data_IF_588482045789
#
_entry.id   IF_588482045789
#
_cell.length_a   1.000
_cell.length_b   1.000
_cell.length_c   1.000
_cell.angle_alpha   90.00
_cell.angle_beta   90.00
_cell.angle_gamma   90.00
#
_symmetry.space_group_name_H-M   'P 1'
#
loop_
_entity.id
_entity.type
_entity.pdbx_description
1 polymer ?
#
# COMPACT_ATOMS: atom_id res chain seq x y z
N UNK A 1 -3.99 16.33 -23.86
CA UNK A 1 -4.21 15.08 -23.22
C UNK A 1 -3.02 14.68 -24.06
N UNK A 2 -1.70 14.53 -23.84
CA UNK A 2 -0.16 13.43 -24.02
C UNK A 2 -0.84 12.44 -24.20
N UNK A 3 -0.85 11.72 -25.40
CA UNK A 3 -1.03 10.36 -24.89
C UNK A 3 0.40 9.63 -24.56
N UNK A 4 0.38 8.85 -23.42
CA UNK A 4 1.57 8.22 -22.96
C UNK A 4 1.96 7.56 -23.97
N UNK A 5 3.08 7.77 -25.10
CA UNK A 5 3.85 6.95 -26.21
C UNK A 5 4.22 5.59 -25.74
N UNK A 6 3.61 4.88 -26.19
CA UNK A 6 4.17 3.14 -25.59
C UNK A 6 3.30 2.37 -24.01
N UNK A 7 2.38 2.73 -23.80
CA UNK A 7 1.20 2.33 -23.35
C UNK A 7 1.36 0.51 -23.79
N UNK A 8 1.25 -0.49 -22.94
CA UNK A 8 1.42 -2.03 -23.02
C UNK A 8 0.36 -2.30 -22.47
N UNK A 9 -0.58 -3.36 -23.49
CA UNK A 9 -1.86 -3.52 -23.45
C UNK A 9 -1.72 -4.84 -22.25
N UNK A 10 -0.90 -5.80 -22.17
CA UNK A 10 -1.21 -6.55 -21.18
C UNK A 10 0.50 -6.84 -21.15
N UNK A 11 0.87 -7.19 -19.73
CA UNK A 11 1.72 -7.69 -19.11
C UNK A 11 1.76 -8.76 -17.93
N UNK A 12 2.78 -9.41 -17.39
CA UNK A 12 2.35 -10.01 -16.32
C UNK A 12 2.97 -9.43 -14.98
N UNK A 13 2.08 -9.27 -13.90
CA UNK A 13 2.63 -8.72 -12.45
C UNK A 13 2.42 -9.76 -11.66
N UNK A 14 3.62 -9.30 -10.60
CA UNK A 14 4.04 -10.34 -9.37
C UNK A 14 3.64 -10.23 -7.97
N UNK A 15 3.05 -10.17 -7.49
CA UNK A 15 2.95 -10.28 -6.08
C UNK A 15 3.97 -11.10 -5.37
N UNK A 16 4.72 -10.76 -4.59
CA UNK A 16 5.98 -11.72 -4.36
C UNK A 16 5.96 -11.57 -2.64
N UNK A 17 5.41 -12.88 -2.52
CA UNK A 17 5.11 -13.44 -0.54
C UNK A 17 6.99 -13.85 -0.40
N UNK A 18 7.38 -13.06 0.63
CA UNK A 18 8.63 -12.76 1.20
C UNK A 18 8.57 -12.79 2.75
N UNK A 19 9.55 -13.56 3.36
CA UNK A 19 9.67 -13.45 4.83
C UNK A 19 9.96 -11.57 5.15
N UNK A 20 9.13 -11.05 5.72
CA UNK A 20 10.23 -9.79 6.38
C UNK A 20 11.25 -10.15 7.39
N UNK A 21 12.11 -9.62 7.31
CA UNK A 21 12.82 -9.06 8.78
C UNK A 21 12.94 -7.98 9.43
N UNK A 22 12.66 -8.13 10.65
CA UNK A 22 12.23 -6.80 11.38
C UNK A 22 13.76 -6.40 11.65
N UNK A 23 13.86 -5.13 12.10
CA UNK A 23 14.91 -4.20 12.42
C UNK A 23 15.45 -4.00 13.72
N UNK A 24 13.94 -4.55 14.42
CA UNK A 24 14.02 -3.85 15.66
C UNK A 24 14.78 -4.10 16.94
N UNK A 25 15.84 -4.84 17.03
CA UNK A 25 16.71 -5.83 17.83
C UNK A 25 17.98 -4.63 17.22
N UNK A 26 17.90 -4.47 16.34
CA UNK A 26 19.25 -3.25 16.01
C UNK A 26 19.45 -2.33 16.82
N UNK A 27 20.57 -1.77 17.34
CA UNK A 27 21.01 -1.06 18.38
C UNK A 27 21.30 0.64 17.50
N UNK A 28 21.12 0.61 16.38
CA UNK A 28 21.12 2.13 16.08
C UNK A 28 20.93 2.08 14.41
N UNK A 29 20.82 3.11 13.89
CA UNK A 29 20.54 3.29 12.50
C UNK A 29 21.38 2.81 11.52
N UNK A 30 22.76 2.95 11.68
CA UNK A 30 23.85 1.79 11.03
C UNK A 30 23.80 0.80 10.53
N UNK A 31 23.09 0.59 12.15
CA UNK A 31 22.87 -1.31 11.95
C UNK A 31 21.54 -1.59 11.10
N UNK A 32 20.58 -1.00 11.47
CA UNK A 32 19.23 -1.20 10.51
C UNK A 32 19.95 -0.56 8.70
N UNK A 33 20.47 0.15 8.64
CA UNK A 33 20.69 0.58 6.86
C UNK A 33 21.47 -1.02 6.62
N UNK A 34 22.69 -1.26 7.06
CA UNK A 34 23.02 -2.64 7.24
C UNK A 34 22.29 -3.41 6.91
N UNK A 35 20.94 -4.41 7.43
CA UNK A 35 20.14 -5.31 7.73
C UNK A 35 19.28 -4.83 6.26
N UNK A 36 18.93 -3.69 5.98
CA UNK A 36 18.05 -3.37 4.89
C UNK A 36 18.72 -3.54 3.25
N UNK A 37 20.09 -3.13 3.51
CA UNK A 37 21.02 -3.22 1.99
C UNK A 37 20.66 -5.31 2.48
N UNK A 38 21.04 -6.07 3.12
CA UNK A 38 21.03 -7.15 2.73
C UNK A 38 20.14 -8.03 2.44
N UNK A 39 18.45 -7.15 3.00
CA UNK A 39 16.98 -7.45 2.25
C UNK A 39 17.33 -7.24 0.86
N UNK A 40 18.02 -5.95 0.54
CA UNK A 40 17.34 -5.36 -0.95
C UNK A 40 18.79 -6.80 -1.31
N UNK A 41 19.66 -7.39 -1.36
CA UNK A 41 20.15 -8.11 -1.89
C UNK A 41 19.54 -9.41 -1.79
N UNK A 42 19.08 -9.58 -0.90
CA UNK A 42 17.94 -11.04 -1.03
C UNK A 42 16.94 -10.68 -2.25
N UNK A 43 16.23 -9.62 -2.14
CA UNK A 43 15.16 -9.16 -2.47
C UNK A 43 15.73 -8.89 -4.48
N UNK A 44 16.83 -8.63 -4.75
CA UNK A 44 17.62 -8.20 -6.36
C UNK A 44 17.59 -9.86 -6.91
N UNK A 45 18.06 -11.17 -5.87
CA UNK A 45 17.99 -12.21 -6.28
C UNK A 45 16.74 -12.74 -6.35
N UNK A 46 16.07 -12.71 -5.65
CA UNK A 46 14.25 -13.57 -5.47
C UNK A 46 13.71 -13.25 -6.93
N UNK A 47 13.89 -11.84 -7.10
CA UNK A 47 13.13 -11.14 -8.40
C UNK A 47 13.74 -11.44 -9.30
N UNK A 48 15.25 -11.73 -9.71
CA UNK A 48 15.84 -12.07 -10.77
C UNK A 48 15.03 -13.56 -11.15
N UNK A 49 15.35 -14.28 -9.96
CA UNK A 49 14.88 -15.72 -10.18
C UNK A 49 13.47 -15.71 -10.48
N UNK A 50 12.58 -15.03 -9.82
CA UNK A 50 11.02 -15.08 -10.19
C UNK A 50 11.01 -14.58 -11.72
N UNK A 51 11.40 -13.70 -12.41
CA UNK A 51 11.40 -12.91 -13.42
C UNK A 51 11.57 -13.68 -14.31
N UNK A 52 12.88 -15.00 -13.96
CA UNK A 52 14.03 -15.88 -15.03
C UNK A 52 12.60 -17.13 -15.36
N UNK A 53 11.98 -17.61 -14.19
CA UNK A 53 10.69 -18.34 -14.52
C UNK A 53 9.52 -18.31 -14.85
N UNK A 54 9.19 -16.76 -14.86
CA UNK A 54 7.86 -16.18 -14.82
C UNK A 54 7.98 -15.64 -16.73
N UNK A 55 8.89 -15.24 -17.11
CA UNK A 55 9.27 -14.20 -18.24
C UNK A 55 9.41 -13.23 -18.05
N UNK A 56 9.56 -12.40 -19.37
CA UNK A 56 10.24 -11.30 -18.99
C UNK A 56 9.61 -10.04 -19.92
N UNK A 57 7.95 -10.55 -19.77
CA UNK A 57 6.86 -9.63 -19.84
C UNK A 57 6.24 -9.38 -18.45
N UNK A 58 6.87 -9.75 -17.23
CA UNK A 58 7.05 -9.39 -16.12
C UNK A 58 7.59 -8.22 -15.64
N UNK A 59 6.46 -7.04 -15.56
CA UNK A 59 6.38 -5.74 -16.09
C UNK A 59 6.51 -5.23 -14.01
N UNK A 60 5.47 -5.46 -13.07
CA UNK A 60 5.45 -5.09 -12.24
C UNK A 60 5.28 -6.23 -11.03
N UNK A 61 6.29 -5.91 -10.08
CA UNK A 61 6.66 -6.09 -8.63
C UNK A 61 6.17 -5.90 -7.51
N UNK A 62 5.19 -6.43 -6.41
CA UNK A 62 4.79 -5.77 -5.44
C UNK A 62 5.48 -6.83 -4.42
N UNK A 63 6.10 -5.69 -3.58
CA UNK A 63 6.45 -6.32 -1.94
C UNK A 63 5.49 -5.84 -1.25
N UNK A 64 5.35 -7.12 0.05
CA UNK A 64 4.67 -6.82 1.05
C UNK A 64 4.97 -5.58 1.83
N UNK A 65 3.73 -5.69 2.89
CA UNK A 65 3.73 -4.76 4.09
C UNK A 65 4.84 -5.15 4.94
N UNK A 66 5.82 -4.13 5.85
CA UNK A 66 6.89 -4.49 6.40
C UNK A 66 8.12 -5.25 5.93
N UNK A 67 8.41 -5.36 4.57
CA UNK A 67 9.47 -5.57 3.90
C UNK A 67 10.94 -5.73 4.38
N UNK A 68 10.92 -4.03 4.47
CA UNK A 68 12.20 -3.54 4.49
C UNK A 68 12.96 -3.19 6.12
N UNK A 69 11.66 -3.09 7.14
CA UNK A 69 12.01 -2.77 8.66
C UNK A 69 11.26 -3.92 9.46
N UNK A 70 10.06 -4.41 9.31
CA UNK A 70 9.24 -4.70 10.39
C UNK A 70 8.32 -3.69 10.78
N UNK A 71 7.83 -3.94 11.89
CA UNK A 71 6.88 -2.21 12.08
C UNK A 71 7.82 -2.16 14.03
N UNK A 72 6.61 -0.80 14.40
CA UNK A 72 7.21 -0.65 15.71
C UNK A 72 7.06 -1.60 16.81
N UNK A 73 7.66 -2.20 17.96
CA UNK A 73 7.14 -3.26 18.65
C UNK A 73 6.97 -2.49 20.11
N UNK A 74 6.98 -1.12 20.36
CA UNK A 74 7.22 -0.39 21.77
C UNK A 74 8.24 0.59 21.66
N UNK A 75 9.07 0.73 20.35
CA UNK A 75 9.51 1.90 20.80
C UNK A 75 8.94 3.28 20.03
N UNK A 76 9.06 4.52 20.85
CA UNK A 76 8.56 5.57 20.35
C UNK A 76 7.99 5.74 19.29
N UNK A 77 7.46 7.10 18.57
CA UNK A 77 7.57 7.70 16.98
C UNK A 77 9.04 8.23 17.02
N UNK A 78 9.28 8.87 18.22
CA UNK A 78 10.99 9.38 17.97
C UNK A 78 12.20 8.46 17.50
N UNK A 79 12.01 7.32 18.42
CA UNK A 79 12.57 6.45 18.50
C UNK A 79 13.14 5.41 16.98
N UNK A 80 11.41 5.20 16.77
CA UNK A 80 11.33 4.50 15.41
C UNK A 80 11.67 5.52 14.24
N UNK A 81 11.36 6.90 14.29
CA UNK A 81 11.77 7.81 13.67
C UNK A 81 13.18 7.90 12.84
N UNK A 82 13.98 7.97 14.03
CA UNK A 82 15.46 7.89 13.92
C UNK A 82 16.38 6.87 13.45
N UNK A 83 15.78 5.58 14.04
CA UNK A 83 16.13 4.13 13.61
C UNK A 83 16.13 3.75 12.38
N UNK A 84 14.65 3.49 11.82
CA UNK A 84 14.06 2.55 10.80
C UNK A 84 13.48 3.54 9.97
N UNK A 85 13.02 5.23 10.24
CA UNK A 85 12.32 5.72 8.65
C UNK A 85 13.03 5.98 7.83
N UNK A 86 13.14 6.30 6.26
CA UNK A 86 13.25 6.74 5.33
C UNK A 86 13.55 7.88 4.97
N UNK A 87 14.43 9.03 4.35
CA UNK A 87 14.13 10.33 4.14
C UNK A 87 13.64 10.29 2.82
N UNK A 88 13.03 10.96 1.93
CA UNK A 88 12.38 10.97 0.84
C UNK A 88 13.31 11.14 -0.27
N UNK A 89 14.54 11.35 -0.21
CA UNK A 89 15.81 11.24 -1.20
C UNK A 89 16.99 9.84 -0.26
N UNK A 90 16.20 8.93 0.03
CA UNK A 90 17.08 8.19 0.44
C UNK A 90 17.68 7.25 0.26
N UNK A 91 19.50 6.79 0.04
CA UNK A 91 20.07 5.68 -0.21
C UNK A 91 19.03 4.46 -0.73
N UNK A 92 18.04 3.93 0.48
CA UNK A 92 17.84 2.54 0.45
C UNK A 92 16.70 2.93 -1.19
N UNK A 93 16.11 3.81 -0.98
CA UNK A 93 14.92 4.15 -2.51
C UNK A 93 16.28 3.78 -3.44
N UNK A 94 17.40 4.97 -3.84
CA UNK A 94 18.45 4.54 -4.96
C UNK A 94 18.71 3.26 -4.98
N UNK A 95 19.10 2.10 -3.77
CA UNK A 95 19.45 0.85 -4.33
C UNK A 95 18.07 -0.16 -4.51
N UNK A 96 16.82 0.25 -4.32
CA UNK A 96 15.79 -0.73 -5.08
C UNK A 96 15.38 0.27 -6.24
N UNK A 97 15.49 1.48 -6.30
CA UNK A 97 15.56 1.94 -7.73
C UNK A 97 16.57 1.09 -8.80
N UNK A 98 17.76 0.63 -8.35
CA UNK A 98 18.82 -0.15 -8.88
C UNK A 98 18.44 -1.59 -9.81
N UNK A 99 17.37 -2.06 -8.78
CA UNK A 99 16.43 -3.44 -8.98
C UNK A 99 15.84 -3.15 -9.93
N UNK A 100 14.60 -1.82 -10.18
CA UNK A 100 13.94 -1.79 -10.71
C UNK A 100 14.39 -1.52 -12.62
N UNK A 101 15.41 -0.93 -12.32
CA UNK A 101 16.55 -0.77 -13.61
C UNK A 101 16.94 -1.77 -14.14
N UNK A 102 17.17 -2.57 -13.19
CA UNK A 102 18.49 -4.07 -13.66
C UNK A 102 17.09 -5.31 -14.65
N UNK A 103 15.89 -4.86 -13.58
CA UNK A 103 15.36 -5.99 -14.44
C UNK A 103 14.03 -5.41 -15.33
N UNK A 104 14.19 -4.15 -15.61
CA UNK A 104 13.22 -3.94 -16.51
C UNK A 104 11.62 -3.74 -15.92
N UNK A 105 11.73 -3.16 -14.50
CA UNK A 105 10.29 -3.85 -13.74
C UNK A 105 10.11 -2.45 -12.79
N UNK A 106 8.86 -1.98 -12.85
CA UNK A 106 8.08 -1.16 -11.63
C UNK A 106 7.63 -2.26 -10.63
N UNK A 107 8.50 -1.30 -9.61
CA UNK A 107 8.69 -2.20 -8.27
C UNK A 107 7.92 -1.30 -7.29
N UNK A 108 6.91 -2.03 -6.39
CA UNK A 108 6.43 -1.32 -5.80
C UNK A 108 6.40 -1.79 -4.58
N UNK A 109 6.10 -1.09 -3.18
CA UNK A 109 6.52 -1.73 -1.85
C UNK A 109 6.00 -0.49 -0.88
N UNK A 110 6.34 -0.54 0.35
CA UNK A 110 5.94 0.12 1.61
C UNK A 110 6.64 0.48 2.61
N UNK A 111 7.11 1.62 2.75
CA UNK A 111 8.28 1.85 4.01
C UNK A 111 7.66 3.13 4.85
N UNK A 112 8.40 3.41 5.53
CA UNK A 112 8.21 4.27 6.98
C UNK A 112 8.98 5.11 6.41
N UNK A 113 8.73 6.40 6.30
CA UNK A 113 8.96 7.96 5.84
C UNK A 113 8.91 9.08 6.69
N UNK A 114 10.16 9.88 6.57
CA UNK A 114 10.01 11.30 6.92
C UNK A 114 9.47 12.18 6.03
N UNK A 115 8.98 13.17 6.58
CA UNK A 115 8.73 14.62 5.33
C UNK A 115 9.02 15.54 6.31
N UNK A 116 10.06 16.26 5.61
CA UNK A 116 10.59 17.49 6.55
C UNK A 116 9.57 19.10 6.87
N UNK A 117 8.68 18.80 5.96
CA UNK A 117 7.16 19.71 6.17
C UNK A 117 6.88 18.89 7.74
N UNK A 118 6.72 18.04 7.82
CA UNK A 118 6.37 17.23 9.43
C UNK A 118 7.05 16.50 10.32
N UNK A 119 8.21 17.59 10.76
CA UNK A 119 9.19 17.31 11.94
C UNK A 119 8.41 16.83 13.30
N UNK A 120 9.20 15.74 13.10
CA UNK A 120 9.08 14.86 14.39
C UNK A 120 7.71 13.19 14.25
N UNK A 121 6.98 13.48 12.97
CA UNK A 121 6.54 12.69 12.31
C UNK A 121 6.97 11.75 11.24
N UNK A 122 6.99 10.59 10.79
CA UNK A 122 6.89 9.59 9.91
C UNK A 122 5.67 9.41 9.21
N UNK A 123 5.55 8.99 8.44
CA UNK A 123 4.39 8.35 7.51
C UNK A 123 4.72 6.68 7.06
N UNK A 124 3.76 6.22 6.90
CA UNK A 124 3.91 4.35 6.55
C UNK A 124 3.66 4.90 4.84
N UNK A 125 4.77 5.02 4.11
CA UNK A 125 4.29 5.18 2.55
C UNK A 125 4.21 3.74 1.81
N UNK A 126 3.44 4.38 1.23
CA UNK A 126 3.77 3.00 0.17
C UNK A 126 4.39 3.88 -1.82
N UNK A 127 5.17 3.70 -2.05
CA UNK A 127 5.54 4.16 -3.18
C UNK A 127 5.57 3.09 -4.43
N UNK A 128 6.15 3.81 -5.58
CA UNK A 128 6.12 2.70 -7.37
C UNK A 128 7.71 3.63 -7.80
N UNK A 129 8.53 2.54 -7.61
CA UNK A 129 9.64 3.02 -8.79
C UNK A 129 9.37 2.49 -9.76
N UNK A 130 9.78 2.89 -11.18
CA UNK A 130 9.44 3.00 -12.28
C UNK A 130 11.04 2.32 -13.21
N UNK A 131 10.99 2.44 -14.51
CA UNK A 131 11.68 1.21 -15.06
C UNK A 131 13.28 1.81 -15.18
N UNK A 132 12.92 3.54 -14.78
CA UNK A 132 14.59 4.66 -14.37
C UNK A 132 14.71 4.46 -13.18
N UNK A 133 14.01 3.60 -11.89
CA UNK A 133 14.60 3.63 -10.78
C UNK A 133 13.84 5.47 -10.19
N UNK A 134 12.95 5.50 -10.89
CA UNK A 134 12.48 6.93 -9.71
C UNK A 134 11.24 6.62 -9.69
N UNK A 135 11.10 7.44 -8.14
CA UNK A 135 9.57 7.03 -7.38
C UNK A 135 8.68 7.97 -8.35
N UNK A 136 7.75 7.37 -8.84
CA UNK A 136 6.77 7.65 -9.39
C UNK A 136 5.44 7.78 -8.90
N UNK A 137 5.32 6.85 -8.15
CA UNK A 137 4.25 7.42 -6.54
C UNK A 137 4.36 7.43 -5.23
N UNK A 138 4.15 8.47 -4.30
CA UNK A 138 4.17 7.85 -2.75
C UNK A 138 3.06 8.71 -2.83
N UNK A 139 2.27 7.15 -2.00
CA UNK A 139 1.00 7.10 -0.96
C UNK A 139 0.77 6.83 0.47
N UNK A 140 1.15 7.74 1.32
CA UNK A 140 0.71 8.15 2.69
C UNK A 140 -0.41 7.04 3.43
N UNK A 141 -0.38 6.58 4.23
CA UNK A 141 -1.14 5.45 4.94
C UNK A 141 -2.29 6.99 5.63
N UNK A 142 -3.57 6.69 4.94
CA UNK A 142 -4.67 7.63 5.85
C UNK A 142 -5.13 6.72 7.03
N UNK A 143 -5.44 6.14 7.04
CA UNK A 143 -6.32 5.07 8.48
C UNK A 143 -5.38 4.22 8.70
N UNK A 144 -4.88 4.64 10.23
CA UNK A 144 -3.83 3.77 10.96
C UNK A 144 -4.05 3.70 12.81
N UNK A 145 -3.85 2.13 13.28
CA UNK A 145 -4.08 2.36 14.75
C UNK A 145 -3.15 3.13 15.24
N UNK A 146 -1.79 3.03 15.19
CA UNK A 146 -1.07 3.53 15.45
C UNK A 146 0.59 4.44 14.76
N UNK A 147 0.38 4.82 14.17
CA UNK A 147 0.96 5.59 13.20
C UNK A 147 0.40 6.49 12.58
N UNK A 148 0.79 8.22 12.78
CA UNK A 148 0.74 9.36 12.19
C UNK A 148 0.19 8.82 10.63
N UNK A 149 -0.69 9.27 10.63
CA UNK A 149 -1.46 9.81 9.14
C UNK A 149 -1.68 10.97 8.55
N UNK A 150 -1.69 11.54 7.57
CA UNK A 150 -2.48 12.98 6.67
C UNK A 150 -3.52 12.89 7.29
N UNK A 151 -4.30 12.31 7.93
CA UNK A 151 -5.45 12.98 8.61
C UNK A 151 -5.46 13.44 9.75
N UNK A 152 -4.28 12.75 10.57
CA UNK A 152 -3.59 13.45 12.11
C UNK A 152 -3.34 15.04 11.75
N UNK A 153 -2.76 15.46 10.54
CA UNK A 153 -2.50 16.98 10.37
C UNK A 153 -3.18 17.70 9.04
N UNK A 154 -4.22 16.89 8.99
CA UNK A 154 -4.91 17.32 7.85
C UNK A 154 -5.01 18.32 7.12
N UNK A 155 -4.94 19.65 7.69
CA UNK A 155 -4.72 20.85 7.32
C UNK A 155 -3.48 21.36 6.22
N UNK A 156 -2.48 21.13 7.05
CA UNK A 156 -1.28 20.88 6.84
C UNK A 156 -1.04 20.22 6.10
N UNK A 157 -0.96 19.23 5.88
CA UNK A 157 -1.49 18.16 4.67
C UNK A 157 -1.97 18.95 3.30
N UNK A 158 -3.14 19.41 3.01
CA UNK A 158 -3.48 20.04 2.24
C UNK A 158 -2.95 20.72 1.66
N UNK A 159 -2.29 22.23 2.52
CA UNK A 159 -1.88 22.96 2.09
C UNK A 159 -0.34 22.57 1.67
N UNK A 160 0.43 21.67 1.98
CA UNK A 160 1.22 20.91 1.47
C UNK A 160 1.32 19.58 -0.49
N UNK A 161 0.57 19.52 0.16
CA UNK A 161 0.32 18.46 -1.27
C UNK A 161 -1.08 18.40 -1.77
N UNK A 162 -1.87 19.19 -1.38
CA UNK A 162 -3.44 19.06 -1.42
C UNK A 162 -4.07 18.20 -2.02
N UNK A 163 -5.34 18.09 -2.56
CA UNK A 163 -6.02 16.47 -2.46
C UNK A 163 -5.90 15.26 -3.34
N UNK A 164 -5.54 15.84 -4.38
CA UNK A 164 -3.94 15.06 -5.41
C UNK A 164 -2.77 14.52 -4.49
N UNK A 165 -2.51 14.82 -3.61
CA UNK A 165 -1.37 14.40 -2.84
C UNK A 165 -1.79 13.27 -1.50
N UNK A 166 -3.15 13.25 -1.28
CA UNK A 166 -3.97 12.25 -0.71
C UNK A 166 -4.00 11.37 -1.06
N UNK A 167 -4.80 11.46 -2.64
CA UNK A 167 -5.32 9.97 -3.41
C UNK A 167 -4.46 9.75 -4.71
N UNK A 168 -2.89 9.96 -4.35
CA UNK A 168 -2.09 9.73 -5.84
C UNK A 168 -2.57 8.67 -6.48
N UNK A 169 -2.34 9.28 -8.28
CA UNK A 169 -2.07 7.88 -9.02
C UNK A 169 -1.22 8.26 -10.53
N UNK A 170 -0.62 7.36 -10.06
CA UNK A 170 0.46 7.22 -10.96
C UNK A 170 0.14 6.76 -12.47
N UNK A 171 0.15 8.01 -13.45
CA UNK A 171 -0.35 7.18 -15.29
C UNK A 171 1.49 6.95 -15.21
N UNK A 172 1.31 5.49 -15.91
CA UNK A 172 2.83 5.07 -16.28
C UNK A 172 2.49 3.91 -17.81
N UNK A 173 3.52 3.56 -18.68
CA UNK A 173 3.41 3.16 -19.52
C UNK A 173 2.36 1.44 -18.99
N UNK A 174 2.45 1.01 -18.08
CA UNK A 174 1.68 -0.42 -17.54
C UNK A 174 0.62 0.02 -17.29
N UNK A 175 -0.24 0.91 -17.58
CA UNK A 175 -1.66 1.71 -16.72
C UNK A 175 -1.53 2.58 -15.74
N UNK A 176 -2.32 3.19 -14.80
CA UNK A 176 -2.59 3.95 -13.81
C UNK A 176 -2.37 3.27 -12.47
N UNK A 177 -1.54 3.22 -11.82
CA UNK A 177 -1.21 2.53 -10.53
C UNK A 177 -1.68 3.71 -9.65
N UNK A 178 -2.22 3.03 -8.07
CA UNK A 178 -2.20 3.46 -6.82
C UNK A 178 -2.10 2.55 -5.92
N UNK A 179 -2.20 3.26 -4.64
CA UNK A 179 -1.42 1.99 -3.89
C UNK A 179 -2.82 2.08 -2.46
N UNK A 180 -2.69 1.12 -2.00
CA UNK A 180 -3.81 1.07 -0.49
C UNK A 180 -2.83 0.37 0.38
N UNK A 181 -2.53 0.75 1.37
CA UNK A 181 -2.11 0.37 2.39
C UNK A 181 -2.67 -1.09 3.50
N UNK A 182 -2.05 -1.84 3.49
CA UNK A 182 -3.26 -2.89 4.28
C UNK A 182 -3.77 -3.00 4.66
N UNK A 183 -4.83 -2.50 6.10
CA UNK A 183 -5.85 -2.29 6.33
C UNK A 183 -6.94 -1.38 5.39
N UNK A 184 -6.73 -0.67 4.65
CA UNK A 184 -7.07 0.51 4.13
C UNK A 184 -7.72 -0.41 3.14
N UNK A 185 -7.87 -1.36 2.96
CA UNK A 185 -8.71 -2.20 1.82
C UNK A 185 -9.74 -2.84 2.21
N UNK A 186 -10.01 -2.44 3.57
CA UNK A 186 -11.46 -2.27 4.61
C UNK A 186 -12.49 -1.39 4.23
N UNK A 187 -11.64 0.01 3.49
CA UNK A 187 -12.38 1.18 3.68
C UNK A 187 -12.71 1.59 1.60
N UNK A 188 -13.95 1.31 1.45
CA UNK A 188 -14.09 1.73 0.01
C UNK A 188 -13.89 3.17 0.05
N UNK A 189 -14.00 3.86 0.51
CA UNK A 189 -13.82 5.38 -0.15
C UNK A 189 -12.38 5.42 -0.39
N UNK A 190 -10.99 4.87 0.36
CA UNK A 190 -9.76 4.88 -0.40
C UNK A 190 -10.11 4.68 -1.82
N UNK A 191 -10.12 2.77 -1.94
CA UNK A 191 -10.31 2.87 -3.55
C UNK A 191 -11.07 3.63 -4.63
N UNK A 192 -12.31 4.05 -3.35
CA UNK A 192 -13.01 4.88 -4.50
C UNK A 192 -12.39 6.42 -4.91
N UNK A 193 -11.61 6.70 -4.22
CA UNK A 193 -11.14 8.05 -4.39
C UNK A 193 -9.90 8.23 -5.27
N UNK A 194 -9.34 6.76 -5.47
CA UNK A 194 -7.98 6.35 -6.32
C UNK A 194 -9.10 6.24 -7.64
N UNK A 195 -10.09 5.71 -7.97
CA UNK A 195 -10.84 4.97 -9.14
C UNK A 195 -11.22 6.18 -9.76
N UNK A 196 -11.93 7.47 -8.93
CA UNK A 196 -12.17 8.43 -9.59
C UNK A 196 -11.18 9.23 -10.30
N UNK A 197 -9.99 9.18 -9.66
CA UNK A 197 -8.53 10.14 -10.37
C UNK A 197 -7.79 8.93 -11.75
N UNK A 198 -8.82 7.92 -11.96
CA UNK A 198 -8.57 6.83 -13.00
C UNK A 198 -7.82 5.60 -12.55
N UNK A 199 -7.43 5.15 -11.57
CA UNK A 199 -6.82 4.12 -11.32
C UNK A 199 -7.25 2.55 -11.73
N UNK A 200 -6.19 2.01 -12.20
CA UNK A 200 -6.53 1.22 -13.20
C UNK A 200 -6.25 -0.49 -12.18
N UNK A 201 -5.47 0.08 -11.32
CA UNK A 201 -4.33 -1.41 -10.72
C UNK A 201 -4.37 -0.51 -8.84
N UNK A 202 -4.89 -1.18 -8.12
CA UNK A 202 -4.39 -0.70 -7.39
C UNK A 202 -3.39 -1.99 -6.31
N UNK A 203 -2.53 -1.54 -5.84
CA UNK A 203 -1.32 -2.27 -5.29
C UNK A 203 -1.23 -2.48 -3.34
N UNK A 204 -1.70 -2.72 -3.14
CA UNK A 204 -1.99 -3.57 -1.89
C UNK A 204 -0.71 -4.12 -1.07
N UNK A 205 0.09 -3.58 -0.41
CA UNK A 205 1.35 -4.43 0.11
C UNK A 205 0.69 -4.22 1.43
N UNK A 206 0.26 -5.32 2.21
CA UNK A 206 -0.40 -6.06 3.49
C UNK A 206 0.62 -7.42 4.58
N UNK A 207 0.05 -7.14 5.74
CA UNK A 207 0.71 -8.05 6.58
C UNK A 207 -0.15 -8.43 7.37
N UNK A 208 -1.01 -10.34 7.17
CA UNK A 208 -2.24 -9.83 7.64
C UNK A 208 -2.14 -11.69 7.87
N UNK A 209 -2.96 -12.11 8.80
CA UNK A 209 -3.29 -13.78 9.30
C UNK A 209 -3.82 -13.88 8.18
N UNK A 210 -3.28 -15.21 7.55
CA UNK A 210 -3.87 -15.77 6.56
C UNK A 210 -4.29 -17.19 6.89
N UNK A 211 -5.43 -17.91 7.18
CA UNK A 211 -6.22 -19.07 7.42
C UNK A 211 -7.46 -19.99 6.85
N UNK A 212 -7.93 -20.76 7.08
CA UNK A 212 -9.41 -21.42 6.22
C UNK A 212 -10.55 -20.83 6.32
N UNK A 213 -10.68 -19.94 7.28
CA UNK A 213 -11.58 -18.63 7.23
C UNK A 213 -10.96 -17.57 6.29
N UNK A 214 -11.71 -16.84 5.97
CA UNK A 214 -11.74 -15.75 4.44
C UNK A 214 -11.85 -14.51 6.04
N UNK A 215 -10.40 -13.81 5.92
CA UNK A 215 -10.40 -12.67 6.76
C UNK A 215 -11.61 -11.60 5.93
N UNK A 216 -11.97 -10.61 6.84
CA UNK A 216 -12.43 -9.15 5.85
C UNK A 216 -11.93 -8.85 4.85
N UNK A 217 -10.32 -8.87 5.06
CA UNK A 217 -9.42 -7.98 4.25
C UNK A 217 -9.70 -9.34 2.69
N UNK A 218 -10.00 -10.43 3.14
CA UNK A 218 -10.46 -10.94 1.18
C UNK A 218 -11.03 -11.02 0.96
N UNK A 219 -12.28 -10.47 1.74
CA UNK A 219 -13.70 -9.96 0.92
C UNK A 219 -13.43 -8.58 0.33
N UNK A 220 -12.80 -8.14 1.12
CA UNK A 220 -12.53 -6.58 0.35
C UNK A 220 -11.87 -6.80 -0.92
N UNK A 221 -10.89 -7.35 -0.30
CA UNK A 221 -9.84 -7.36 -2.39
C UNK A 221 -10.87 -7.38 -3.44
N UNK A 222 -11.57 -8.54 -3.19
CA UNK A 222 -12.48 -8.87 -4.48
C UNK A 222 -13.65 -7.45 -4.57
N UNK A 223 -14.01 -7.22 -3.44
CA UNK A 223 -15.25 -6.32 -3.41
C UNK A 223 -14.90 -4.54 -4.32
N UNK A 224 -13.33 -4.36 -3.38
CA UNK A 224 -12.39 -2.99 -4.38
C UNK A 224 -12.19 -3.27 -5.43
N UNK A 225 -12.09 -4.49 -6.16
CA UNK A 225 -11.94 -4.90 -7.85
C UNK A 225 -13.40 -4.33 -8.73
N UNK A 226 -14.20 -5.23 -8.20
CA UNK A 226 -15.32 -5.23 -8.91
C UNK A 226 -15.75 -3.79 -8.64
N UNK A 227 -15.91 -3.14 -7.53
CA UNK A 227 -17.15 -2.08 -8.01
C UNK A 227 -16.10 -0.84 -8.18
N UNK A 228 -15.18 -0.75 -8.25
CA UNK A 228 -13.82 0.27 -9.08
C UNK A 228 -13.79 -0.14 -10.07
N UNK A 229 -13.76 -1.54 -10.61
CA UNK A 229 -13.66 -1.91 -12.21
C UNK A 229 -12.42 -1.40 -12.17
N UNK A 230 -11.44 -2.44 -11.68
CA UNK A 230 -10.05 -2.45 -11.66
C UNK A 230 -9.36 -3.48 -11.03
N UNK A 231 -8.02 -3.93 -11.32
CA UNK A 231 -7.44 -5.06 -10.69
C UNK A 231 -6.91 -4.63 -9.26
N UNK A 232 -6.88 -5.60 -8.24
CA UNK A 232 -5.84 -5.44 -6.93
C UNK A 232 -5.05 -6.38 -7.23
N UNK A 233 -3.61 -6.30 -6.90
CA UNK A 233 -2.45 -6.84 -6.69
C UNK A 233 -2.25 -6.80 -5.30
N UNK A 234 -2.17 -7.88 -4.82
CA UNK A 234 -1.92 -7.90 -2.92
C UNK A 234 -0.59 -8.88 -2.87
N UNK A 235 0.07 -8.11 -2.18
CA UNK A 235 1.13 -8.96 -1.85
C UNK A 235 1.42 -8.82 -0.14
N UNK A 236 1.20 -10.16 0.72
CA UNK A 236 1.15 -10.14 1.60
C UNK A 236 2.52 -10.98 2.33
N UNK A 237 2.70 -11.28 3.26
CA UNK A 237 4.36 -11.20 3.82
C UNK A 237 3.69 -12.78 3.85
N UNK A 238 5.29 -13.58 4.05
CA UNK A 238 5.33 -15.07 4.51
C UNK A 238 6.34 -15.08 5.85
N UNK A 239 5.69 -14.50 6.59
CA UNK A 239 6.48 -14.17 8.14
C UNK A 239 6.57 -12.84 8.00
N UNK A 240 7.18 -12.57 10.00
CA UNK A 240 7.73 -11.17 10.15
C UNK A 240 8.86 -12.09 11.52
N UNK A 241 10.15 -12.39 10.63
CA UNK A 241 11.38 -12.81 11.59
C UNK A 241 12.10 -12.13 12.16
N UNK A 242 12.95 -12.24 13.69
CA UNK A 242 13.03 -11.08 14.52
C UNK A 242 12.65 -10.16 15.54
N UNK A 243 11.26 -10.87 14.92
CA UNK A 243 10.25 -10.41 16.84
C UNK A 243 10.15 -11.22 17.48
N UNK A 244 9.63 -11.29 18.28
CA UNK A 244 8.94 -12.18 19.61
C UNK A 244 7.66 -12.66 19.31
N UNK A 245 7.17 -12.31 18.02
CA UNK A 245 5.94 -13.12 17.54
C UNK A 245 6.11 -13.82 16.78
N UNK A 246 5.54 -15.18 17.22
CA UNK A 246 6.21 -16.50 16.13
C UNK A 246 5.96 -16.07 14.88
N UNK A 247 7.30 -16.13 13.78
CA UNK A 247 7.22 -15.66 12.15
C UNK A 247 5.95 -15.89 11.65
N UNK A 248 5.51 -17.04 11.20
CA UNK A 248 4.04 -17.10 11.00
C UNK A 248 3.08 -16.48 11.18
N UNK A 249 2.60 -15.48 11.95
CA UNK A 249 1.89 -15.42 12.35
C UNK A 249 0.71 -14.33 11.63
N UNK A 250 1.94 -13.26 10.53
CA UNK A 250 0.97 -13.53 9.36
C UNK A 250 1.88 -13.63 8.08
N UNK A 251 1.31 -14.67 7.83
CA UNK A 251 1.72 -15.66 6.26
C UNK A 251 1.11 -16.03 5.40
N UNK A 252 0.92 -15.44 4.08
CA UNK A 252 0.07 -16.36 3.05
C UNK A 252 -0.89 -15.61 2.45
N UNK A 253 -1.17 -16.49 1.20
CA UNK A 253 -2.83 -15.36 0.75
C UNK A 253 -2.19 -14.11 -0.21
N UNK A 254 -1.07 -13.94 -0.68
CA UNK A 254 -0.89 -12.72 -1.97
C UNK A 254 -1.82 -13.28 -2.91
N UNK A 255 -2.33 -12.34 -3.34
CA UNK A 255 -3.24 -12.74 -4.24
C UNK A 255 -3.05 -11.38 -5.74
N UNK A 256 -3.94 -12.08 -7.13
CA UNK A 256 -4.37 -11.31 -8.04
C UNK A 256 -6.08 -11.42 -8.64
N UNK A 257 -6.41 -10.12 -7.87
CA UNK A 257 -8.15 -10.56 -8.48
C UNK A 257 -8.17 -8.89 -9.43
N UNK A 258 -8.91 -10.08 -10.71
CA UNK A 258 -9.38 -9.16 -11.75
C UNK A 258 -10.13 -8.14 -11.56
N UNK A 259 -10.77 -7.24 -12.32
CA UNK A 259 -11.54 -6.11 -12.62
C UNK A 259 -13.37 -6.84 -12.26
N UNK A 260 -13.51 -8.25 -12.77
CA UNK A 260 -14.41 -8.99 -12.76
C UNK A 260 -14.77 -9.75 -11.30
N UNK A 261 -14.01 -9.61 -10.39
CA UNK A 261 -13.53 -10.05 -9.19
C UNK A 261 -13.05 -11.31 -9.16
N UNK A 262 -12.31 -12.01 -10.24
CA UNK A 262 -12.25 -13.35 -10.08
C UNK A 262 -10.89 -13.50 -9.67
N UNK A 263 -10.03 -13.76 -8.94
CA UNK A 263 -9.14 -14.59 -8.58
C UNK A 263 -8.26 -15.14 -9.46
N UNK A 264 -7.11 -14.51 -9.97
CA UNK A 264 -6.36 -14.91 -11.10
C UNK A 264 -5.51 -15.81 -10.89
N UNK A 265 -4.92 -15.75 -9.50
CA UNK A 265 -2.99 -16.02 -8.41
C UNK A 265 -3.71 -15.95 -7.32
N UNK A 266 -3.00 -17.16 -6.36
CA UNK A 266 -2.89 -17.04 -5.10
C UNK A 266 -1.87 -17.72 -4.47
N UNK A 267 -1.15 -17.39 -3.72
CA UNK A 267 -0.35 -18.25 -2.84
C UNK A 267 -1.04 -19.01 -1.56
N UNK A 268 -0.79 -19.70 -1.03
CA UNK A 268 -0.18 -20.58 0.22
C UNK A 268 0.87 -19.97 1.54
N UNK A 269 1.32 -20.62 2.80
CA UNK A 269 1.76 -20.17 3.26
C UNK A 269 3.68 -20.22 2.44
N UNK A 270 4.14 -19.52 3.16
CA UNK A 270 5.66 -19.41 2.93
C UNK A 270 6.02 -18.38 1.59
N UNK A 271 7.88 -17.98 1.75
CA UNK A 271 8.04 -17.38 0.51
C UNK A 271 7.53 -17.87 -0.76
N UNK A 272 6.73 -17.49 -1.59
CA UNK A 272 6.44 -17.82 -2.89
C UNK A 272 6.47 -16.34 -3.83
N UNK A 273 6.64 -17.01 -5.23
CA UNK A 273 6.70 -16.41 -6.47
C UNK A 273 5.08 -16.55 -6.95
N UNK A 274 3.95 -17.50 -6.69
CA UNK A 274 3.29 -18.28 -7.07
C UNK A 274 2.03 -17.35 -7.50
N UNK A 275 2.01 -15.99 -6.85
CA UNK A 275 0.70 -15.33 -6.99
C UNK A 275 1.56 -14.25 -8.31
N UNK A 276 1.16 -14.77 -9.24
CA UNK A 276 1.63 -13.82 -10.77
C UNK A 276 0.46 -14.39 -11.48
N UNK A 277 0.09 -13.51 -12.36
CA UNK A 277 -0.82 -12.93 -13.21
C UNK A 277 -0.52 -12.28 -14.55
N UNK A 278 -1.40 -11.95 -15.52
CA UNK A 278 -1.68 -11.40 -17.10
C UNK A 278 -2.72 -10.28 -16.49
N UNK A 279 -2.13 -9.08 -16.80
CA UNK A 279 -2.88 -7.81 -16.32
C UNK A 279 -3.37 -7.23 -17.45
N UNK A 280 -4.18 -7.51 -18.28
CA UNK A 280 -5.15 -7.22 -19.96
C UNK A 280 -5.48 -5.92 -19.59
N UNK A 281 -4.78 -4.48 -19.98
CA UNK A 281 -5.50 -3.92 -19.73
C UNK A 281 -6.23 -2.85 -21.42
N UNK A 282 -6.23 -3.87 -22.06
CA UNK A 282 -7.30 -3.55 -23.01
C UNK A 282 -8.32 -4.39 -22.75
N UNK A 283 -8.96 -5.02 -22.61
CA UNK A 283 -10.06 -5.67 -21.93
C UNK A 283 -10.20 -4.85 -20.84
N UNK A 284 -9.68 -4.54 -19.66
CA UNK A 284 -10.25 -3.79 -18.74
C UNK A 284 -10.59 -2.53 -19.34
N UNK A 285 -10.43 -1.62 -20.08
CA UNK A 285 -10.36 -0.34 -20.70
C UNK A 285 -11.77 -0.46 -21.35
N UNK A 286 -11.75 -1.76 -22.35
CA UNK A 286 -13.37 -2.22 -23.06
C UNK A 286 -14.24 -2.37 -22.23
N UNK A 287 -13.43 -2.75 -20.98
CA UNK A 287 -14.65 -2.75 -20.02
C UNK A 287 -15.55 -1.71 -19.08
N UNK A 288 -14.83 -1.09 -18.79
CA UNK A 288 -15.31 0.47 -19.03
C UNK A 288 -15.66 1.21 -19.51
N UNK A 289 -15.70 0.53 -20.70
CA UNK A 289 -16.35 1.88 -21.76
C UNK A 289 -17.77 0.93 -22.34
N UNK A 290 -18.00 -0.55 -22.14
CA UNK A 290 -19.51 -0.71 -22.09
C UNK A 290 -20.38 0.13 -21.04
N UNK A 291 -21.49 0.05 -22.01
CA UNK A 291 -22.26 0.57 -20.87
C UNK A 291 -23.05 -0.85 -20.60
N UNK A 292 -23.30 -0.78 -19.03
CA UNK A 292 -24.39 -2.03 -18.70
C UNK A 292 -24.47 -1.85 -16.89
N UNK A 293 -25.32 -2.98 -16.88
CA UNK A 293 -25.46 -3.39 -15.32
C UNK A 293 -24.05 -3.49 -14.14
N UNK A 294 -23.25 -3.83 -14.90
CA UNK A 294 -22.26 -4.21 -14.61
C UNK A 294 -20.82 -3.09 -14.15
N UNK A 295 -21.20 -1.63 -15.10
CA UNK A 295 -19.95 -0.60 -14.96
C UNK A 295 -20.96 0.01 -13.69
N UNK A 296 -20.02 0.03 -12.45
CA UNK A 296 -20.32 0.29 -11.46
C UNK A 296 -19.61 1.91 -11.46
N UNK A 297 -18.73 1.82 -12.19
CA UNK A 297 -17.72 3.79 -11.96
C UNK A 297 -19.13 4.73 -13.02
N UNK A 298 -19.25 4.32 -14.19
CA UNK A 298 -20.24 5.34 -14.66
C UNK A 298 -21.76 5.77 -14.73
N UNK A 299 -22.11 4.35 -13.33
CA UNK A 299 -23.04 4.82 -12.50
C UNK A 299 -23.35 5.99 -11.17
N UNK A 300 -22.23 6.01 -11.35
CA UNK A 300 -21.90 6.69 -9.66
C UNK A 300 -22.80 7.76 -9.54
N UNK A 301 -23.38 7.87 -8.51
CA UNK A 301 -24.08 9.49 -8.26
C UNK A 301 -23.64 9.51 -6.65
N UNK A 302 -22.73 10.58 -6.86
CA UNK A 302 -22.12 11.06 -5.36
C UNK A 302 -22.50 12.10 -4.81
N UNK A 303 -23.49 12.32 -5.35
CA UNK A 303 -24.29 13.84 -4.86
C UNK A 303 -25.14 13.08 -3.96
N UNK A 304 -25.69 12.10 -4.00
CA UNK A 304 -26.44 11.51 -3.13
C UNK A 304 -25.47 10.95 -1.38
N UNK A 305 -24.62 11.08 -1.37
CA UNK A 305 -23.70 10.64 -0.90
C UNK A 305 -22.60 11.82 -0.23
N UNK A 306 -22.17 12.85 -0.68
CA UNK A 306 -21.64 13.83 -0.21
C UNK A 306 -22.30 14.77 1.20
N UNK A 307 -23.13 14.96 1.24
CA UNK A 307 -24.00 15.29 2.21
C UNK A 307 -23.79 14.34 3.60
N UNK A 308 -23.98 13.50 3.62
CA UNK A 308 -24.24 12.63 4.25
C UNK A 308 -22.31 12.62 4.74
N UNK A 309 -21.27 12.18 3.81
CA UNK A 309 -20.05 12.06 4.48
C UNK A 309 -20.03 13.81 5.45
N UNK A 310 -19.95 14.68 4.51
CA UNK A 310 -19.75 16.38 4.94
C UNK A 310 -20.29 16.29 6.40
N UNK A 311 -21.42 16.04 6.75
CA UNK A 311 -21.93 15.94 8.10
C UNK A 311 -21.71 15.47 9.36
N UNK A 312 -20.99 13.82 8.37
CA UNK A 312 -20.11 12.83 9.42
C UNK A 312 -18.92 13.08 10.08
N UNK A 313 -18.99 13.41 11.26
CA UNK A 313 -17.27 13.58 11.89
C UNK A 313 -17.43 12.46 12.65
N UNK A 314 -16.42 11.82 12.92
CA UNK A 314 -16.11 10.24 13.20
C UNK A 314 -14.81 10.54 14.21
N UNK A 315 -13.98 10.17 13.64
CA UNK A 315 -12.84 10.34 14.14
C UNK A 315 -12.28 11.70 13.80
N UNK A 316 -11.58 12.88 15.00
CA UNK A 316 -11.01 14.16 14.44
C UNK A 316 -9.79 14.06 14.09
N UNK A 317 -9.99 14.98 12.89
CA UNK A 317 -8.57 15.41 12.37
C UNK A 317 -7.76 16.40 13.15
N UNK A 318 -6.79 16.46 12.59
CA UNK A 318 -5.72 17.82 13.06
C UNK A 318 -5.29 17.28 14.56
N UNK A 319 -5.22 15.93 14.77
CA UNK A 319 -4.94 15.11 16.30
C UNK A 319 -3.61 15.61 16.65
N UNK A 320 -2.63 15.68 15.77
CA UNK A 320 -1.41 15.70 16.03
C UNK A 320 -0.42 16.96 15.42
N UNK A 321 -0.92 18.02 15.56
CA UNK A 321 -0.34 19.71 14.88
C UNK A 321 0.20 19.87 15.87
N UNK A 322 0.28 19.50 16.95
CA UNK A 322 0.80 20.39 18.36
C UNK A 322 1.06 19.01 19.90
N UNK A 323 2.30 19.18 20.03
CA UNK A 323 3.01 18.42 21.10
C UNK A 323 3.36 17.22 20.51
N UNK A 324 4.12 16.62 21.88
CA UNK A 324 4.67 15.01 21.39
C UNK A 324 3.81 14.42 21.43
N UNK A 325 3.87 13.37 20.08
CA UNK A 325 2.69 12.02 19.68
C UNK A 325 3.15 11.25 20.92
N UNK A 326 2.74 10.48 21.27
CA UNK A 326 2.54 9.05 22.10
C UNK A 326 1.42 8.23 21.70
N UNK A 327 2.03 6.42 21.52
CA UNK A 327 0.87 5.35 21.31
C UNK A 327 -0.40 5.66 21.80
N UNK A 328 -0.75 6.48 23.35
CA UNK A 328 -1.77 6.29 24.27
C UNK A 328 -2.80 7.18 23.39
N UNK A 329 -1.93 8.61 22.62
CA UNK A 329 -2.69 9.77 21.88
C UNK A 329 -3.81 8.64 20.74
N UNK A 330 -3.42 7.66 20.25
CA UNK A 330 -3.93 6.68 19.04
C UNK A 330 -5.22 6.40 20.14
N UNK A 331 -4.76 5.81 21.33
CA UNK A 331 -5.88 4.51 22.07
C UNK A 331 -6.92 5.59 22.79
N UNK A 332 -6.56 6.70 23.35
CA UNK A 332 -7.52 7.57 23.50
C UNK A 332 -8.33 8.20 22.89
N UNK A 333 -8.30 8.82 21.51
CA UNK A 333 -8.82 8.90 20.40
C UNK A 333 -9.80 8.37 20.23
N UNK A 334 -9.40 6.91 19.84
CA UNK A 334 -10.49 6.13 19.48
C UNK A 334 -11.23 6.05 20.71
N UNK A 335 -10.85 5.80 21.73
CA UNK A 335 -11.60 5.53 22.78
C UNK A 335 -12.88 6.39 23.08
N UNK A 336 -12.65 7.82 23.13
CA UNK A 336 -13.61 9.20 23.00
C UNK A 336 -14.38 8.89 21.95
N UNK A 337 -14.31 8.71 20.69
CA UNK A 337 -14.44 8.36 19.09
C UNK A 337 -15.94 7.64 19.13
N UNK A 338 -15.70 6.15 20.17
CA UNK A 338 -16.59 5.21 20.15
C UNK A 338 -17.16 6.09 21.45
N UNK A 339 -17.32 6.34 22.15
CA UNK A 339 -18.24 6.96 23.51
C UNK A 339 -18.76 7.76 23.01
N UNK A 340 -18.36 8.68 21.81
CA UNK A 340 -19.30 9.70 21.27
C UNK A 340 -20.04 9.06 20.07
N UNK A 341 -19.94 8.24 19.79
CA UNK A 341 -20.89 7.37 18.58
C UNK A 341 -21.70 7.06 19.57
N UNK A 342 -21.89 5.98 20.53
CA UNK A 342 -22.22 5.48 21.66
C UNK A 342 -23.30 6.18 21.96
N UNK A 343 -23.15 7.25 22.34
CA UNK A 343 -24.19 8.36 22.94
C UNK A 343 -24.85 8.83 21.90
N UNK A 344 -24.42 9.01 20.65
CA UNK A 344 -25.32 9.05 19.30
C UNK A 344 -26.28 7.97 18.82
N UNK A 345 -26.03 6.72 19.13
CA UNK A 345 -26.77 5.69 19.27
C UNK A 345 -26.28 5.03 17.37
N UNK A 346 -25.55 5.59 17.13
CA UNK A 346 -24.80 4.97 15.93
C UNK A 346 -23.78 3.55 16.44
N UNK A 347 -23.95 3.50 17.39
CA UNK A 347 -22.69 1.79 17.93
C UNK A 347 -22.99 1.85 19.28
#
# INVERSE_FOLDING_TARGET
>A
MEAIANSIDSFRALALQITCHAVNQASNRKEVRSLMHDTIKRLDRQIAASIAFIGFDCKLVLLPEYFLTGFPMGESLAVWAEKACLEMADSIYEALGQIAQKHGIFLAGNAYELDPNFPGLYFQTCFVLDLSGAIVLRYRRLNSMFSPTPHDVWDKYLDCYGLDGVFPVAKTAIGNLAAIASEEILYPEVARCLAMRGAEIFLHSTSEVYGKERSPKEAAKISRAVENIAYVISANTAGIANTPIPTASADGGSKIVDYRGLVLAETSSGESMAAFAEIDLAALRQYRRRPGLNNLLCRQRFELYADSYRQSHFYPANTMLEGEVERKNFIQTQRETIERLAKLGII
#
